data_IF_377195226049
#
_entry.id   IF_377195226049
#
_cell.length_a   1.000
_cell.length_b   1.000
_cell.length_c   1.000
_cell.angle_alpha   90.00
_cell.angle_beta   90.00
_cell.angle_gamma   90.00
#
_symmetry.space_group_name_H-M   'P 1'
#
loop_
_entity.id
_entity.type
_entity.pdbx_description
1 polymer ?
#
# COMPACT_ATOMS: atom_id res chain seq x y z
N UNK A 1 -16.10 -2.41 -9.00
CA UNK A 1 -16.58 -1.11 -10.99
C UNK A 1 -15.27 -1.37 -11.71
N UNK A 2 -15.61 -2.01 -13.19
CA UNK A 2 -14.93 -1.68 -14.04
C UNK A 2 -14.15 -0.32 -14.52
N UNK A 3 -14.98 0.70 -14.39
CA UNK A 3 -14.45 2.08 -14.59
C UNK A 3 -13.28 2.48 -13.98
N UNK A 4 -13.09 2.10 -12.32
CA UNK A 4 -12.62 2.58 -11.82
C UNK A 4 -10.56 2.61 -11.95
N UNK A 5 -9.97 3.38 -12.12
CA UNK A 5 -8.64 2.71 -12.74
C UNK A 5 -7.34 3.26 -11.90
N UNK A 6 -7.34 3.86 -10.59
CA UNK A 6 -6.89 3.91 -9.97
C UNK A 6 -7.62 4.36 -8.24
N UNK A 7 -7.41 3.64 -7.01
CA UNK A 7 -7.76 4.31 -5.85
C UNK A 7 -6.98 4.85 -4.91
N UNK A 8 -7.41 5.82 -3.91
CA UNK A 8 -6.71 7.00 -3.38
C UNK A 8 -7.46 6.42 -1.99
N UNK A 9 -6.93 5.90 -0.81
CA UNK A 9 -7.46 5.50 0.31
C UNK A 9 -6.77 6.74 1.49
N UNK A 10 -7.56 7.72 1.76
CA UNK A 10 -7.94 8.91 2.45
C UNK A 10 -8.54 8.43 3.89
N UNK A 11 -8.56 9.03 4.95
CA UNK A 11 -8.93 8.89 6.23
C UNK A 11 -9.79 10.14 6.54
N UNK A 12 -11.18 10.12 6.99
CA UNK A 12 -12.12 10.91 7.44
C UNK A 12 -11.35 11.73 8.71
N UNK A 13 -11.96 12.85 8.89
CA UNK A 13 -11.82 13.50 10.08
C UNK A 13 -10.04 14.14 10.19
N UNK A 14 -9.99 14.51 11.37
CA UNK A 14 -8.55 14.38 11.89
C UNK A 14 -7.05 13.89 11.76
N UNK A 15 -7.65 12.60 11.48
CA UNK A 15 -6.00 11.61 11.50
C UNK A 15 -6.70 10.84 10.07
N UNK A 16 -5.47 10.37 9.62
CA UNK A 16 -5.52 8.96 8.65
C UNK A 16 -6.07 8.24 9.44
N UNK A 17 -5.32 8.02 10.42
CA UNK A 17 -6.10 6.36 11.25
C UNK A 17 -5.07 6.41 12.65
N UNK A 18 -5.92 5.91 13.53
CA UNK A 18 -5.36 5.59 15.24
C UNK A 18 -4.89 3.91 15.12
N UNK A 19 -5.20 3.34 14.46
CA UNK A 19 -5.16 2.08 14.61
C UNK A 19 -6.19 1.35 15.00
N UNK A 20 -5.72 -0.12 15.06
CA UNK A 20 -6.54 -1.13 15.51
C UNK A 20 -7.77 -0.10 17.12
N UNK A 21 -8.81 -0.68 17.03
CA UNK A 21 -9.55 -0.64 18.07
C UNK A 21 -9.30 -1.77 19.40
N UNK A 22 -8.93 -0.42 20.27
CA UNK A 22 -9.02 -1.70 21.61
C UNK A 22 -9.67 -2.80 22.04
N UNK A 23 -10.88 -1.71 22.05
CA UNK A 23 -11.84 -2.92 22.60
C UNK A 23 -12.51 -4.40 21.81
N UNK A 24 -12.58 -3.95 20.63
CA UNK A 24 -12.40 -4.89 19.70
C UNK A 24 -11.16 -6.00 19.89
N UNK A 25 -9.99 -5.78 20.28
CA UNK A 25 -8.72 -6.32 20.44
C UNK A 25 -9.22 -7.51 21.51
N UNK A 26 -9.54 -6.30 22.55
CA UNK A 26 -9.87 -7.14 24.06
C UNK A 26 -11.03 -8.22 24.05
N UNK A 27 -12.03 -7.65 23.09
CA UNK A 27 -12.87 -8.95 22.71
C UNK A 27 -12.76 -10.11 22.29
N UNK A 28 -11.79 -10.44 21.31
CA UNK A 28 -10.90 -11.18 20.82
C UNK A 28 -11.16 -12.71 21.34
N UNK A 29 -10.38 -12.77 22.76
CA UNK A 29 -10.46 -13.49 23.74
C UNK A 29 -11.23 -14.67 23.55
N UNK A 30 -12.60 -14.23 24.15
CA UNK A 30 -13.91 -14.92 23.93
C UNK A 30 -14.22 -15.63 23.09
N UNK A 31 -13.84 -14.67 22.22
CA UNK A 31 -14.87 -15.32 20.72
C UNK A 31 -13.54 -16.64 19.83
N UNK A 32 -12.37 -16.86 19.92
CA UNK A 32 -11.72 -17.43 19.93
C UNK A 32 -11.60 -19.04 20.74
N UNK A 33 -12.18 -18.67 21.91
CA UNK A 33 -11.71 -19.58 22.95
C UNK A 33 -13.03 -20.99 22.83
N UNK A 34 -11.77 -21.81 22.87
CA UNK A 34 -11.98 -23.39 22.69
C UNK A 34 -11.68 -24.61 23.96
N UNK A 35 -12.28 -25.39 24.69
CA UNK A 35 -11.40 -26.33 25.54
C UNK A 35 -10.63 -26.98 25.16
N UNK A 36 -9.74 -26.86 23.95
CA UNK A 36 -8.73 -27.02 23.74
C UNK A 36 -7.34 -26.23 23.24
N UNK A 37 -6.81 -25.39 23.73
CA UNK A 37 -5.46 -24.82 23.57
C UNK A 37 -5.39 -24.62 21.98
N UNK A 38 -4.84 -25.55 21.50
CA UNK A 38 -4.48 -25.98 20.17
C UNK A 38 -5.33 -25.21 19.57
N UNK A 39 -6.93 -25.97 19.49
CA UNK A 39 -8.01 -25.01 18.98
C UNK A 39 -7.98 -23.15 18.82
N UNK A 40 -8.26 -23.17 19.90
CA UNK A 40 -7.64 -21.65 20.18
C UNK A 40 -6.41 -20.77 19.71
N UNK A 41 -5.86 -22.01 19.82
CA UNK A 41 -4.66 -20.93 18.94
C UNK A 41 -4.67 -20.96 17.28
N UNK A 42 -5.78 -22.33 16.96
CA UNK A 42 -5.54 -22.07 15.62
C UNK A 42 -7.00 -21.28 15.02
N UNK A 43 -7.55 -20.77 15.93
CA UNK A 43 -8.76 -20.17 15.92
C UNK A 43 -8.14 -18.38 15.63
N UNK A 44 -7.02 -18.59 16.55
CA UNK A 44 -6.52 -17.00 16.65
C UNK A 44 -5.39 -16.95 15.19
N UNK A 45 -4.73 -18.00 14.57
CA UNK A 45 -4.47 -17.78 13.27
C UNK A 45 -4.82 -17.81 12.76
N UNK A 46 -6.04 -17.92 12.22
CA UNK A 46 -7.54 -17.57 11.18
C UNK A 46 -7.89 -16.03 11.30
N UNK A 47 -8.01 -15.60 12.21
CA UNK A 47 -8.27 -14.18 12.84
C UNK A 47 -7.24 -13.46 12.02
N UNK A 48 -5.57 -14.30 13.04
CA UNK A 48 -4.56 -12.69 11.91
C UNK A 48 -4.14 -13.06 10.24
N UNK A 49 -4.83 -14.57 10.08
CA UNK A 49 -4.65 -14.36 8.08
C UNK A 49 -5.48 -13.66 7.77
N UNK A 50 -7.15 -13.93 8.57
CA UNK A 50 -7.84 -12.84 7.67
C UNK A 50 -7.71 -11.31 7.93
N UNK A 51 -7.12 -10.95 8.85
CA UNK A 51 -6.68 -9.54 9.16
C UNK A 51 -5.61 -9.45 7.86
N UNK A 52 -4.56 -10.07 7.86
CA UNK A 52 -3.63 -10.10 6.93
C UNK A 52 -3.92 -9.90 5.62
N UNK A 53 -4.97 -10.69 5.29
CA UNK A 53 -5.62 -10.24 3.62
C UNK A 53 -6.49 -9.89 3.72
N UNK A 54 -6.86 -8.62 4.46
CA UNK A 54 -7.75 -7.81 4.42
C UNK A 54 -7.15 -6.26 3.78
N UNK A 55 -5.63 -6.46 4.50
CA UNK A 55 -4.75 -5.59 4.38
C UNK A 55 -3.75 -5.37 2.89
N UNK A 56 -3.63 -6.83 2.77
CA UNK A 56 -2.80 -7.71 1.42
C UNK A 56 -3.59 -7.24 0.39
N UNK A 57 -4.88 -7.39 0.59
CA UNK A 57 -6.05 -7.32 -0.89
C UNK A 57 -6.21 -5.92 -1.31
N UNK A 58 -5.06 -4.63 -1.10
CA UNK A 58 -4.84 -3.66 -1.49
C UNK A 58 -3.64 -3.70 -2.51
N UNK A 59 -2.23 -4.26 -2.09
CA UNK A 59 -1.63 -4.77 -2.58
C UNK A 59 -1.94 -5.98 -4.00
N UNK A 60 -2.55 -6.62 -3.98
CA UNK A 60 -3.09 -7.71 -4.59
C UNK A 60 -4.31 -6.99 -5.63
N UNK A 61 -4.57 -5.71 -5.47
CA UNK A 61 -5.56 -4.52 -6.72
C UNK A 61 -4.98 -4.67 -7.64
N UNK A 62 -5.12 -5.29 -8.67
CA UNK A 62 -4.92 -5.06 -10.69
C UNK A 62 -4.90 -3.01 -10.35
N UNK A 63 -4.93 -2.59 -9.38
CA UNK A 63 -4.96 -1.42 -9.68
C UNK A 63 -4.29 -0.15 -9.10
N UNK A 64 -3.80 0.61 -9.01
CA UNK A 64 -2.43 1.48 -8.26
C UNK A 64 -3.28 1.91 -7.48
N UNK A 65 -3.18 1.68 -5.98
CA UNK A 65 -3.55 2.21 -4.74
C UNK A 65 -2.34 3.22 -4.22
N UNK A 66 -2.87 4.62 -3.95
CA UNK A 66 -2.68 5.53 -3.52
C UNK A 66 -2.73 6.45 -1.97
N UNK A 67 -1.81 6.09 -0.90
CA UNK A 67 -2.13 6.43 0.02
C UNK A 67 -2.03 8.37 0.54
N UNK A 68 -2.96 8.88 0.78
CA UNK A 68 -2.96 9.79 0.97
C UNK A 68 -2.73 10.60 2.68
N UNK A 69 -1.87 10.75 3.43
CA UNK A 69 -1.98 10.19 4.68
C UNK A 69 -1.36 11.71 5.27
N UNK A 70 -2.64 12.15 6.30
CA UNK A 70 -2.74 13.25 7.11
C UNK A 70 -2.64 12.97 8.53
N UNK A 71 -2.42 14.14 9.68
CA UNK A 71 -2.42 13.40 10.56
C UNK A 71 -1.27 12.39 11.48
N UNK A 72 -2.28 11.54 12.18
CA UNK A 72 -1.77 10.43 12.62
C UNK A 72 -2.23 9.39 11.73
N UNK A 73 -1.21 8.16 11.41
CA UNK A 73 -0.74 6.69 10.92
C UNK A 73 -0.31 6.34 11.83
N UNK A 74 -1.16 5.35 13.24
CA UNK A 74 -0.80 4.62 14.37
C UNK A 74 -0.54 3.40 13.84
N UNK A 75 0.14 2.08 14.31
CA UNK A 75 0.24 0.74 14.61
C UNK A 75 -0.17 -0.09 13.09
N UNK A 76 -1.37 -0.73 12.87
CA UNK A 76 -2.33 -0.83 11.98
C UNK A 76 -2.42 -0.32 10.86
N UNK A 77 -2.51 1.02 10.53
CA UNK A 77 -1.93 2.45 9.93
C UNK A 77 -0.79 2.29 9.32
N UNK A 78 0.64 1.71 9.59
CA UNK A 78 1.87 1.74 8.68
C UNK A 78 1.21 0.17 8.08
N UNK A 79 0.82 -0.44 8.76
CA UNK A 79 0.76 -1.62 8.01
C UNK A 79 -0.75 -1.59 6.64
N UNK A 80 -0.88 -0.66 6.90
CA UNK A 80 -2.20 -0.63 5.89
C UNK A 80 -1.36 0.57 4.59
N UNK A 81 -0.72 1.30 4.90
CA UNK A 81 -0.11 2.74 4.18
C UNK A 81 1.01 1.38 3.59
N UNK A 82 1.62 0.64 4.00
CA UNK A 82 3.20 -0.31 3.48
C UNK A 82 2.08 -1.34 2.29
N UNK A 83 0.50 -1.63 1.79
CA UNK A 83 0.07 -1.73 1.40
C UNK A 83 0.08 -0.90 -0.17
N UNK A 84 -0.22 -0.28 0.06
CA UNK A 84 -0.41 1.18 -1.05
C UNK A 84 0.68 0.82 -2.32
N UNK A 85 0.64 1.70 -3.14
CA UNK A 85 1.54 1.31 -4.60
C UNK A 85 2.95 2.66 -4.09
N UNK A 86 1.57 3.41 -3.72
CA UNK A 86 2.60 5.29 -3.47
C UNK A 86 1.83 5.68 -2.31
N UNK A 87 2.55 6.60 -1.33
CA UNK A 87 2.39 7.24 -0.36
C UNK A 87 2.83 8.35 -0.36
N UNK A 88 1.73 9.34 0.04
CA UNK A 88 2.02 10.82 0.32
C UNK A 88 1.72 11.47 1.60
N UNK A 89 2.21 12.65 2.15
CA UNK A 89 1.92 12.99 3.86
C UNK A 89 1.74 14.44 3.36
N UNK A 90 0.69 14.90 4.03
CA UNK A 90 0.50 16.58 4.63
C UNK A 90 1.80 16.61 5.80
N UNK A 91 2.42 17.77 6.19
CA UNK A 91 3.23 18.55 6.74
C UNK A 91 3.11 18.18 8.43
N UNK A 92 1.43 18.04 8.83
CA UNK A 92 1.09 17.33 9.94
C UNK A 92 1.19 16.27 10.51
N UNK A 93 1.75 15.33 9.34
CA UNK A 93 1.33 13.84 9.42
C UNK A 93 2.52 13.58 10.15
N UNK A 94 2.22 12.14 11.16
CA UNK A 94 3.26 11.27 11.77
C UNK A 94 2.93 10.24 11.70
N UNK A 95 3.93 9.26 11.86
CA UNK A 95 3.94 8.06 11.87
C UNK A 95 4.63 7.05 12.94
N UNK A 96 4.21 5.87 13.61
CA UNK A 96 4.64 5.28 14.53
C UNK A 96 4.05 3.64 14.60
N UNK A 97 5.42 2.81 14.55
CA UNK A 97 4.84 1.52 14.93
C UNK A 97 4.12 1.52 16.46
N UNK A 98 3.10 1.09 16.64
CA UNK A 98 2.62 1.29 18.20
C UNK A 98 2.80 0.08 18.76
N UNK A 99 2.75 -1.06 18.01
CA UNK A 99 2.39 -2.37 18.94
C UNK A 99 3.38 -2.78 19.64
N UNK A 100 4.31 -2.28 19.71
CA UNK A 100 5.07 -2.79 20.84
C UNK A 100 5.10 -2.01 22.04
N UNK A 101 4.74 -1.15 22.16
CA UNK A 101 4.53 0.24 23.57
C UNK A 101 3.21 -0.77 23.96
N UNK A 102 2.46 -1.69 23.10
CA UNK A 102 1.34 -2.81 24.15
C UNK A 102 1.66 -3.95 24.00
N UNK A 103 2.91 -4.22 23.92
CA UNK A 103 3.52 -5.68 24.31
C UNK A 103 3.20 -6.81 23.15
N UNK A 104 3.03 -6.23 21.96
CA UNK A 104 2.78 -7.09 20.47
C UNK A 104 3.25 -6.55 19.52
N UNK A 105 4.30 -8.03 18.99
CA UNK A 105 4.49 -8.01 17.69
C UNK A 105 3.84 -7.51 16.80
N UNK A 106 3.90 -6.46 16.06
CA UNK A 106 3.48 -6.13 14.19
C UNK A 106 2.82 -7.22 13.21
N UNK A 107 1.83 -7.97 13.22
CA UNK A 107 2.08 -9.45 12.80
C UNK A 107 0.87 -9.05 11.28
N UNK A 108 0.63 -8.01 11.06
CA UNK A 108 -0.34 -7.65 9.96
C UNK A 108 -0.25 -7.07 8.88
N UNK A 109 1.30 -6.83 8.28
CA UNK A 109 2.19 -6.45 7.65
C UNK A 109 3.39 -5.42 7.80
N UNK A 110 3.69 -4.92 8.56
CA UNK A 110 4.68 -3.99 8.67
C UNK A 110 6.10 -4.73 8.89
N UNK A 111 6.46 -5.53 9.51
CA UNK A 111 7.43 -6.49 9.62
C UNK A 111 7.93 -7.08 8.21
N UNK A 112 6.96 -7.10 7.44
CA UNK A 112 7.00 -7.83 6.21
C UNK A 112 7.12 -6.92 4.80
N UNK A 113 6.68 -5.73 5.30
CA UNK A 113 6.79 -4.89 3.59
C UNK A 113 7.75 -3.40 4.18
N UNK A 114 8.03 -2.70 5.25
CA UNK A 114 8.60 -1.81 5.54
C UNK A 114 10.05 -2.23 5.21
N UNK A 115 11.00 -2.93 5.56
CA UNK A 115 12.29 -3.34 5.13
C UNK A 115 12.60 -3.13 4.11
N UNK A 116 11.38 -3.60 3.27
CA UNK A 116 11.59 -3.58 1.33
C UNK A 116 11.08 -2.26 0.94
N UNK A 117 10.34 -1.05 1.73
CA UNK A 117 10.77 0.20 1.47
C UNK A 117 11.95 1.13 2.33
N UNK A 118 12.16 1.52 3.38
CA UNK A 118 13.00 2.27 4.10
C UNK A 118 14.33 1.17 4.57
N UNK A 119 14.20 -0.39 4.34
CA UNK A 119 15.70 -0.80 4.96
C UNK A 119 15.19 -1.37 5.71
N UNK A 120 16.00 -2.32 6.37
CA UNK A 120 16.47 -2.99 7.97
C UNK A 120 16.60 -1.78 8.89
N UNK A 121 17.30 -1.50 8.78
CA UNK A 121 18.24 -0.29 10.12
C UNK A 121 17.14 0.27 10.74
N UNK A 122 16.82 1.41 9.41
CA UNK A 122 15.37 2.11 10.06
C UNK A 122 14.56 1.36 10.67
N UNK A 123 14.31 0.09 9.83
CA UNK A 123 12.82 -0.52 9.97
C UNK A 123 12.94 -1.00 11.35
N UNK A 124 14.16 -1.94 12.48
CA UNK A 124 14.41 -1.88 13.45
C UNK A 124 14.48 -1.14 14.93
N UNK A 125 15.34 -0.28 14.06
CA UNK A 125 14.61 1.38 15.31
C UNK A 125 13.41 1.94 15.28
N UNK A 126 12.30 1.96 14.52
CA UNK A 126 11.27 2.51 14.53
C UNK A 126 10.47 0.84 15.23
N UNK A 127 10.80 0.32 14.98
CA UNK A 127 10.15 -1.47 15.41
C UNK A 127 10.53 -1.48 16.65
N UNK A 128 11.33 -1.25 17.39
CA UNK A 128 11.56 -1.89 18.82
C UNK A 128 11.34 -0.23 19.79
N UNK A 129 11.51 1.16 19.19
CA UNK A 129 11.41 1.95 20.04
C UNK A 129 10.21 2.68 20.26
N UNK A 130 9.01 2.37 18.70
CA UNK A 130 7.50 2.46 19.14
C UNK A 130 7.74 4.01 18.70
N UNK A 131 9.13 4.85 18.50
CA UNK A 131 9.19 6.81 18.32
C UNK A 131 7.99 6.63 17.21
N UNK A 132 7.49 7.96 18.00
CA UNK A 132 6.90 9.12 16.55
C UNK A 132 8.07 9.20 15.85
N UNK A 133 7.62 9.77 14.36
CA UNK A 133 8.70 10.25 13.46
C UNK A 133 7.48 11.16 12.31
N UNK A 134 8.06 11.88 11.86
CA UNK A 134 6.86 13.11 11.38
C UNK A 134 7.15 12.75 9.73
N UNK A 135 6.48 14.04 8.99
CA UNK A 135 6.59 13.41 7.67
C UNK A 135 7.23 14.05 6.97
N UNK A 136 8.77 15.00 7.13
CA UNK A 136 9.85 14.96 6.70
C UNK A 136 11.33 13.89 6.75
N UNK A 137 11.22 13.28 8.37
CA UNK A 137 11.79 12.00 8.23
C UNK A 137 11.02 10.74 7.28
N UNK A 138 9.53 11.15 7.48
CA UNK A 138 9.09 9.44 6.53
C UNK A 138 9.41 9.66 5.12
N UNK A 139 9.91 11.36 4.63
CA UNK A 139 10.24 11.17 3.14
C UNK A 139 11.48 10.84 3.03
N UNK A 140 12.47 11.34 4.03
CA UNK A 140 14.37 11.14 4.22
C UNK A 140 14.15 9.67 3.97
N UNK A 141 13.63 8.78 4.80
CA UNK A 141 13.47 7.51 4.65
C UNK A 141 12.68 6.72 3.40
N UNK A 142 12.65 7.86 2.81
CA UNK A 142 11.73 7.05 1.63
C UNK A 142 10.21 5.47 1.75
N UNK A 143 10.01 6.26 2.60
CA UNK A 143 7.98 5.66 3.26
C UNK A 143 7.43 6.60 2.73
N UNK A 144 6.93 8.05 2.32
CA UNK A 144 6.51 8.96 1.18
C UNK A 144 7.12 9.49 0.18
N UNK A 145 6.25 9.12 -0.80
CA UNK A 145 7.09 9.54 -1.60
C UNK A 145 7.02 11.21 -1.92
N UNK A 146 6.26 11.93 -1.46
CA UNK A 146 6.24 13.35 -1.23
C UNK A 146 5.37 13.95 -0.13
N UNK A 147 5.92 15.06 0.40
CA UNK A 147 5.29 15.75 1.34
C UNK A 147 4.50 17.07 0.44
N UNK A 148 2.76 17.29 0.97
CA UNK A 148 2.32 18.59 0.95
C UNK A 148 2.44 19.55 1.78
N UNK A 149 1.76 20.62 1.52
CA UNK A 149 1.68 21.88 2.72
C UNK A 149 0.81 21.40 4.01
N UNK A 150 -0.29 20.80 3.40
CA UNK A 150 -1.81 20.70 4.03
C UNK A 150 -2.39 19.67 3.61
N UNK A 151 -3.63 19.20 4.23
CA UNK A 151 -4.44 17.77 4.11
C UNK A 151 -5.26 18.21 2.54
N UNK A 152 -5.36 19.48 2.77
CA UNK A 152 -6.11 19.96 1.36
C UNK A 152 -5.66 20.24 -0.36
N UNK A 153 -4.17 20.37 0.18
CA UNK A 153 -2.92 20.21 -0.73
C UNK A 153 -2.37 19.15 -1.28
N UNK A 154 -2.52 18.24 -0.15
CA UNK A 154 -2.24 16.28 -0.41
C UNK A 154 -3.37 15.98 -1.42
N UNK A 155 -4.71 16.14 -0.74
CA UNK A 155 -5.80 15.26 -1.78
C UNK A 155 -5.40 15.80 -3.12
N UNK A 156 -5.17 17.41 -3.44
CA UNK A 156 -5.47 17.98 -4.52
C UNK A 156 -4.13 17.48 -5.71
N UNK A 157 -2.94 17.31 -5.06
CA UNK A 157 -2.17 16.74 -5.58
C UNK A 157 -2.02 15.19 -5.81
N UNK A 158 -2.71 14.74 -4.72
CA UNK A 158 -2.60 13.03 -4.97
C UNK A 158 -3.64 12.54 -6.25
N UNK A 159 -5.04 13.61 -6.04
CA UNK A 159 -5.80 13.41 -7.08
C UNK A 159 -5.47 13.57 -8.73
N UNK A 160 -4.18 14.74 -8.62
CA UNK A 160 -3.72 15.20 -10.16
C UNK A 160 -2.96 14.03 -10.03
N UNK A 161 -2.36 13.23 -9.72
CA UNK A 161 -0.95 11.80 -9.72
C UNK A 161 -2.08 10.85 -9.89
N UNK A 162 -2.81 10.45 -9.35
CA UNK A 162 -3.96 9.27 -9.84
C UNK A 162 -5.30 9.84 -11.19
N UNK A 163 -4.88 11.24 -11.48
CA UNK A 163 -5.81 11.72 -12.99
C UNK A 163 -4.42 11.07 -13.95
N UNK A 164 -3.28 11.48 -13.71
CA UNK A 164 -2.14 11.28 -14.83
C UNK A 164 -2.12 9.96 -14.65
N UNK A 165 -2.07 8.85 -13.97
CA UNK A 165 -1.80 7.47 -13.99
C UNK A 165 -3.42 6.62 -14.70
N UNK A 166 -4.46 7.44 -14.32
CA UNK A 166 -5.89 7.27 -14.99
C UNK A 166 -5.88 7.34 -16.40
N UNK A 167 -5.21 8.39 -17.06
CA UNK A 167 -5.12 8.50 -18.51
C UNK A 167 -3.84 7.50 -19.28
N UNK A 168 -2.91 6.78 -18.42
CA UNK A 168 -2.62 5.90 -19.45
C UNK A 168 -3.40 4.50 -19.18
N UNK A 169 -2.66 3.47 -20.05
CA UNK A 169 -3.55 2.70 -20.90
C UNK A 169 -2.91 1.75 -19.55
N UNK A 170 -4.72 1.14 -19.16
CA UNK A 170 -5.14 0.11 -18.14
C UNK A 170 -4.23 -1.15 -18.00
N UNK A 171 -4.21 -1.34 -19.35
CA UNK A 171 -3.39 -2.56 -19.85
C UNK A 171 -1.99 -2.65 -18.95
N UNK A 172 -1.20 -1.72 -19.72
CA UNK A 172 0.38 -1.10 -18.91
C UNK A 172 0.36 -1.16 -17.66
N UNK A 173 -0.63 -0.12 -17.17
CA UNK A 173 -0.45 0.07 -15.82
C UNK A 173 -0.83 -1.53 -14.77
N UNK A 174 -1.35 -1.99 -14.79
CA UNK A 174 -1.31 -3.19 -14.23
C UNK A 174 0.02 -4.37 -14.47
N UNK A 175 -0.11 -4.54 -16.24
CA UNK A 175 1.33 -4.88 -16.05
C UNK A 175 2.56 -4.49 -15.11
N UNK A 176 2.49 -3.12 -15.29
CA UNK A 176 3.72 -2.51 -14.18
C UNK A 176 3.70 -2.70 -12.77
N UNK A 177 2.29 -2.64 -12.62
CA UNK A 177 2.33 -3.13 -10.94
C UNK A 177 2.08 -4.85 -10.52
N UNK A 178 1.85 -5.39 -11.37
CA UNK A 178 2.28 -6.73 -11.05
C UNK A 178 3.47 -7.29 -11.40
N UNK A 179 4.10 -6.69 -12.38
CA UNK A 179 5.91 -7.30 -13.09
C UNK A 179 6.88 -6.71 -11.24
N UNK A 180 6.15 -5.27 -11.02
CA UNK A 180 7.20 -4.64 -9.84
C UNK A 180 7.18 -5.13 -8.71
N UNK A 181 5.69 -6.06 -8.07
CA UNK A 181 5.45 -6.48 -7.29
C UNK A 181 6.51 -7.81 -7.19
N UNK A 182 6.29 -8.48 -7.91
CA UNK A 182 6.42 -10.12 -8.54
C UNK A 182 8.11 -9.89 -8.60
N UNK A 183 8.62 -9.15 -9.35
CA UNK A 183 10.12 -8.69 -9.24
C UNK A 183 10.37 -8.65 -7.66
N UNK A 184 9.69 -7.78 -7.47
CA UNK A 184 10.22 -7.66 -5.39
C UNK A 184 10.74 -9.30 -4.38
N UNK A 185 9.96 -10.18 -5.04
CA UNK A 185 10.29 -11.44 -4.14
C UNK A 185 10.56 -12.72 -4.77
N UNK A 186 10.84 -12.37 -5.89
CA UNK A 186 12.20 -12.91 -6.83
C UNK A 186 13.28 -12.58 -7.33
N UNK A 187 13.78 -13.43 -8.02
CA UNK A 187 15.54 -13.50 -8.65
C UNK A 187 15.13 -12.36 -9.80
N UNK A 188 16.21 -11.44 -10.49
CA UNK A 188 15.28 -10.86 -11.81
C UNK A 188 15.99 -12.45 -12.52
N UNK A 189 16.54 -13.15 -12.94
CA UNK A 189 16.22 -13.69 -14.05
C UNK A 189 15.22 -14.45 -13.99
N UNK A 190 14.13 -14.95 -12.97
CA UNK A 190 12.81 -15.07 -12.97
C UNK A 190 11.75 -14.15 -13.20
N UNK A 191 12.23 -13.08 -12.50
CA UNK A 191 11.46 -11.35 -13.15
C UNK A 191 11.17 -11.30 -14.80
N UNK A 192 12.48 -11.78 -15.51
CA UNK A 192 12.48 -11.39 -16.80
C UNK A 192 12.13 -11.96 -17.37
N UNK A 193 11.81 -13.61 -17.05
CA UNK A 193 11.58 -14.56 -17.44
C UNK A 193 9.84 -14.52 -18.05
N UNK A 194 9.30 -13.85 -16.43
CA UNK A 194 7.86 -13.94 -16.48
C UNK A 194 7.04 -12.40 -17.37
N UNK A 195 7.81 -10.98 -17.24
CA UNK A 195 7.78 -10.29 -17.88
C UNK A 195 7.88 -10.44 -19.27
N UNK A 196 8.51 -10.91 -19.79
CA UNK A 196 8.91 -11.86 -21.48
C UNK A 196 7.77 -12.28 -21.56
N UNK A 197 6.88 -12.86 -20.81
CA UNK A 197 5.34 -14.28 -20.64
C UNK A 197 4.89 -13.34 -20.95
N UNK A 198 4.49 -12.41 -20.23
CA UNK A 198 3.53 -11.27 -20.30
C UNK A 198 3.28 -10.51 -21.55
N UNK A 199 4.50 -9.89 -21.69
CA UNK A 199 4.52 -9.08 -22.81
C UNK A 199 4.36 -9.88 -24.38
N UNK A 200 4.78 -11.22 -24.14
CA UNK A 200 4.61 -12.25 -25.66
C UNK A 200 2.99 -11.80 -25.66
N UNK A 201 1.83 -11.70 -24.84
CA UNK A 201 0.45 -11.81 -25.01
C UNK A 201 -0.18 -10.58 -24.69
N UNK A 202 0.39 -9.44 -24.22
CA UNK A 202 -0.18 -8.09 -24.00
C UNK A 202 0.45 -6.89 -24.75
N UNK A 203 1.78 -7.54 -25.57
CA UNK A 203 2.21 -6.01 -26.10
C UNK A 203 2.00 -5.58 -27.38
N UNK A 204 1.57 -6.61 -28.15
CA UNK A 204 0.15 -6.11 -29.64
C UNK A 204 -0.71 -5.58 -29.18
N UNK A 205 -1.28 -4.82 -28.51
CA UNK A 205 -2.56 -4.42 -28.35
C UNK A 205 -2.88 -3.21 -29.02
N UNK A 206 -4.48 -3.15 -28.88
CA UNK A 206 -5.15 -2.00 -29.29
C UNK A 206 -4.54 -0.76 -28.85
N UNK A 207 -4.40 -0.40 -27.23
CA UNK A 207 -3.86 0.17 -26.32
C UNK A 207 -2.15 0.77 -27.07
N UNK A 208 -1.44 -0.07 -27.41
CA UNK A 208 -0.48 0.00 -27.83
C UNK A 208 0.13 1.13 -29.38
N UNK A 209 -1.05 0.55 -30.33
CA UNK A 209 -1.49 0.91 -31.63
C UNK A 209 -2.00 2.87 -31.57
N UNK A 210 -3.02 2.64 -30.41
CA UNK A 210 -3.53 4.11 -29.88
C UNK A 210 -2.51 5.44 -29.30
N UNK A 211 -1.35 4.55 -28.62
CA UNK A 211 -0.18 5.55 -28.07
C UNK A 211 0.81 6.05 -29.40
N UNK A 212 0.99 5.10 -30.05
CA UNK A 212 1.78 5.14 -30.96
C UNK A 212 1.16 6.18 -31.93
N UNK A 213 -0.15 6.17 -32.54
CA UNK A 213 -0.94 6.69 -33.18
C UNK A 213 -1.25 8.03 -32.36
N UNK A 214 -1.60 8.25 -31.29
CA UNK A 214 -1.74 9.74 -30.39
C UNK A 214 -0.54 10.52 -30.50
N UNK A 215 0.93 10.08 -30.54
CA UNK A 215 2.08 10.35 -30.56
C UNK A 215 2.36 11.12 -31.89
N UNK A 216 2.22 10.10 -32.70
CA UNK A 216 2.93 10.43 -34.07
C UNK A 216 1.77 11.75 -34.38
N UNK A 217 0.32 11.86 -33.89
CA UNK A 217 -0.28 12.96 -34.58
C UNK A 217 -0.67 14.18 -33.60
N UNK A 218 0.21 14.17 -32.78
CA UNK A 218 0.35 14.87 -31.36
C UNK A 218 -1.21 15.37 -30.18
N UNK A 219 -1.63 14.19 -30.41
CA UNK A 219 -3.30 13.80 -30.23
C UNK A 219 -2.82 12.88 -28.59
N UNK A 220 -3.55 13.26 -27.66
CA UNK A 220 -4.24 12.41 -26.47
C UNK A 220 -4.85 10.89 -26.97
N UNK A 221 -4.06 9.67 -26.30
CA UNK A 221 -4.85 8.37 -26.43
C UNK A 221 -5.69 8.21 -25.84
N UNK A 222 -7.32 7.50 -26.39
CA UNK A 222 -8.22 7.21 -25.63
C UNK A 222 -7.74 5.47 -25.37
N UNK A 223 -7.76 5.26 -24.33
CA UNK A 223 -7.38 3.83 -23.95
C UNK A 223 -9.31 3.15 -22.99
N UNK A 224 -9.66 1.93 -23.48
CA UNK A 224 -10.61 1.07 -22.93
C UNK A 224 -10.17 0.28 -21.75
N UNK A 225 -11.38 0.39 -20.22
CA UNK A 225 -10.70 -0.73 -19.48
C UNK A 225 -11.23 -1.82 -19.46
#
# INVERSE_FOLDING_TARGET
>A
TPEARVAVLQGEGKLFTAGIDLQMMMGLGPQIQNDCDGRTREALRRVILDMQDTLTSLERCRKPVLAAIHGACVGGGIDLITCADMRYASSDAYFTIKEIDIGMTADVGTLQRLPKLVGEGITRELAYTGRKFDAAEAKEISLVNRVFESRDALYAGVQEIAATIAAKSPLSIRGTKEMITYARDHSVADSLNYIATWNAAMLMSEDLTAAMTANMTKQAPRFKD
#
